data_IF_135270592580
#
_entry.id   IF_135270592580
#
_cell.length_a   1.000
_cell.length_b   1.000
_cell.length_c   1.000
_cell.angle_alpha   90.00
_cell.angle_beta   90.00
_cell.angle_gamma   90.00
#
_symmetry.space_group_name_H-M   'P 1'
#
loop_
_entity.id
_entity.type
_entity.pdbx_description
1 polymer ?
#
# COMPACT_ATOMS: atom_id res chain seq x y z
N UNK A 1 -1.64 9.56 -20.87
CA UNK A 1 -0.61 9.89 -19.87
C UNK A 1 -0.52 8.59 -19.45
N UNK A 2 1.13 7.82 -19.22
CA UNK A 2 0.59 6.30 -18.33
C UNK A 2 -0.34 5.98 -17.05
N UNK A 3 -1.35 5.40 -16.64
CA UNK A 3 -1.99 5.57 -15.58
C UNK A 3 -0.52 5.61 -14.33
N UNK A 4 0.13 4.88 -14.86
CA UNK A 4 1.40 5.14 -13.55
C UNK A 4 1.67 6.32 -13.19
N UNK A 5 2.37 7.34 -14.31
CA UNK A 5 2.23 8.75 -14.07
C UNK A 5 0.94 9.44 -12.98
N UNK A 6 0.10 9.00 -13.86
CA UNK A 6 -1.32 9.73 -13.17
C UNK A 6 -1.52 9.54 -11.76
N UNK A 7 -0.93 7.97 -10.80
CA UNK A 7 -1.15 7.82 -9.92
C UNK A 7 0.15 8.53 -9.05
N UNK A 8 1.18 8.56 -9.66
CA UNK A 8 2.62 9.13 -8.96
C UNK A 8 1.84 10.84 -8.43
N UNK A 9 1.16 11.50 -9.76
CA UNK A 9 0.77 12.67 -9.27
C UNK A 9 0.09 12.96 -8.63
N UNK A 10 -1.07 12.17 -8.70
CA UNK A 10 -2.70 11.96 -7.29
C UNK A 10 -2.37 12.07 -6.24
N UNK A 11 -0.83 11.12 -5.81
CA UNK A 11 -0.44 10.63 -4.96
C UNK A 11 0.64 11.67 -4.08
N UNK A 12 0.97 12.73 -4.80
CA UNK A 12 2.04 13.67 -4.67
C UNK A 12 3.21 13.24 -3.93
N UNK A 13 3.28 11.81 -4.54
CA UNK A 13 4.86 11.33 -4.40
C UNK A 13 5.81 11.99 -4.46
N UNK A 14 6.14 12.28 -5.24
CA UNK A 14 7.55 13.48 -6.02
C UNK A 14 7.84 14.52 -4.92
N UNK A 15 6.88 15.21 -4.73
CA UNK A 15 6.81 16.19 -3.31
C UNK A 15 6.88 15.95 -1.88
N UNK A 16 6.64 14.48 -2.09
CA UNK A 16 7.24 13.66 -0.38
C UNK A 16 8.43 13.48 -0.40
N UNK A 17 8.92 12.85 -1.24
CA UNK A 17 10.42 12.35 -1.62
C UNK A 17 10.98 13.65 -1.66
N UNK A 18 10.87 14.67 -1.99
CA UNK A 18 11.65 16.30 -2.29
C UNK A 18 11.90 16.68 -0.75
N UNK A 19 10.83 16.71 0.07
CA UNK A 19 10.80 17.34 1.07
C UNK A 19 11.57 15.98 2.05
N UNK A 20 11.46 15.22 1.95
CA UNK A 20 12.30 13.97 2.80
C UNK A 20 13.79 13.77 2.37
N UNK A 21 14.07 13.79 0.95
CA UNK A 21 15.61 14.73 0.85
C UNK A 21 16.17 15.89 1.38
N UNK A 22 15.11 17.37 1.01
CA UNK A 22 15.60 18.02 1.77
C UNK A 22 16.23 17.83 3.74
N UNK A 23 15.23 16.77 4.38
CA UNK A 23 15.49 16.56 6.07
C UNK A 23 16.87 16.35 5.70
N UNK A 24 17.09 15.25 4.78
CA UNK A 24 18.09 14.10 5.14
C UNK A 24 19.47 15.21 4.73
N UNK A 25 19.35 16.14 4.18
CA UNK A 25 20.24 17.02 3.63
C UNK A 25 20.73 17.79 4.56
N UNK A 26 19.41 18.91 5.39
CA UNK A 26 19.61 19.58 6.07
C UNK A 26 20.01 19.17 7.45
N UNK A 27 19.68 17.73 8.09
CA UNK A 27 20.18 17.15 9.56
C UNK A 27 21.04 16.34 9.35
N UNK A 28 21.56 15.83 8.29
CA UNK A 28 22.85 14.82 8.31
C UNK A 28 22.85 13.69 9.28
N UNK A 29 21.35 12.98 9.09
CA UNK A 29 21.28 12.17 10.08
C UNK A 29 22.45 10.70 9.65
N UNK A 30 23.09 9.74 11.28
CA UNK A 30 23.90 8.49 10.89
C UNK A 30 23.12 7.55 10.68
N UNK A 31 21.65 7.77 10.62
CA UNK A 31 20.90 6.47 10.26
C UNK A 31 19.26 7.12 9.59
N UNK A 32 19.82 7.42 8.01
CA UNK A 32 19.16 7.72 7.30
C UNK A 32 17.59 7.40 7.58
N UNK A 33 17.70 5.82 7.59
CA UNK A 33 16.49 4.97 7.34
C UNK A 33 15.44 4.83 8.61
N UNK A 34 16.04 5.38 9.92
CA UNK A 34 15.28 5.49 10.94
C UNK A 34 14.60 6.87 10.69
N UNK A 35 15.76 7.87 10.74
CA UNK A 35 14.99 9.22 10.34
C UNK A 35 14.02 9.24 9.47
N UNK A 36 13.80 9.02 8.41
CA UNK A 36 12.75 9.20 7.51
C UNK A 36 11.91 8.23 7.93
N UNK A 37 11.81 7.59 8.77
CA UNK A 37 10.78 7.09 9.10
C UNK A 37 9.79 7.68 10.29
N UNK A 38 10.96 7.98 11.03
CA UNK A 38 10.11 9.38 12.43
C UNK A 38 9.52 10.16 11.74
N UNK A 39 10.19 11.52 10.66
CA UNK A 39 9.84 12.02 9.81
C UNK A 39 8.31 11.76 9.30
N UNK A 40 8.53 10.44 8.15
CA UNK A 40 7.31 10.01 8.11
C UNK A 40 5.86 9.98 9.05
N UNK A 41 6.38 9.24 10.25
CA UNK A 41 4.97 9.22 11.44
C UNK A 41 4.70 10.81 11.81
N UNK A 42 5.76 12.10 11.86
CA UNK A 42 5.46 12.88 12.19
C UNK A 42 4.14 13.89 11.31
N UNK A 43 4.62 13.20 10.16
CA UNK A 43 3.91 14.11 8.85
C UNK A 43 2.31 13.21 8.99
N UNK A 44 2.52 11.79 9.25
CA UNK A 44 1.30 11.23 9.32
C UNK A 44 0.10 11.35 10.48
N UNK A 45 0.98 12.04 11.89
CA UNK A 45 -0.38 12.66 12.78
C UNK A 45 -0.42 14.08 12.49
N UNK A 46 0.63 14.45 11.91
CA UNK A 46 0.16 16.11 11.62
C UNK A 46 -1.27 16.34 10.37
N UNK A 47 -1.50 15.75 10.05
CA UNK A 47 -2.09 15.40 8.79
C UNK A 47 -3.49 14.38 9.16
N UNK A 48 -3.56 13.80 10.52
CA UNK A 48 -4.63 12.54 10.81
C UNK A 48 -4.80 11.97 9.57
N UNK A 49 -4.35 11.58 8.74
CA UNK A 49 -3.86 10.42 7.74
C UNK A 49 -4.27 9.35 8.52
N UNK A 50 -5.68 8.40 8.28
CA UNK A 50 -6.06 7.41 8.84
C UNK A 50 -6.08 6.36 7.65
N UNK A 51 -5.95 6.26 6.27
CA UNK A 51 -5.82 5.43 5.49
C UNK A 51 -4.79 5.58 4.15
N UNK A 52 -3.74 5.08 4.52
CA UNK A 52 -2.53 4.89 3.36
C UNK A 52 -2.95 4.45 2.43
N UNK A 53 -3.90 3.56 2.10
CA UNK A 53 -4.69 2.98 1.08
C UNK A 53 -5.61 3.39 0.17
N UNK A 54 -6.34 3.76 -0.71
CA UNK A 54 -7.56 4.05 -1.01
C UNK A 54 -8.12 2.29 -2.40
N UNK A 55 -9.52 2.61 -2.73
CA UNK A 55 -10.15 2.08 -3.81
C UNK A 55 -9.37 2.08 -4.94
N UNK A 56 -8.41 3.14 -4.90
CA UNK A 56 -7.87 2.87 -6.83
C UNK A 56 -6.30 1.88 -6.46
N UNK A 57 -5.72 2.04 -5.35
CA UNK A 57 -4.66 1.23 -4.76
C UNK A 57 -4.85 -0.20 -5.01
N UNK A 58 -6.49 -0.55 -4.52
CA UNK A 58 -6.81 -1.98 -4.41
C UNK A 58 -6.63 -2.20 -5.96
N UNK A 59 -7.63 -1.54 -6.92
CA UNK A 59 -7.84 -1.88 -7.95
C UNK A 59 -6.35 -2.06 -8.98
N UNK A 60 -5.78 -1.55 -8.66
CA UNK A 60 -4.05 -1.14 -9.19
C UNK A 60 -3.29 -2.19 -9.02
N UNK A 61 -3.81 -2.78 -7.75
CA UNK A 61 -2.72 -4.07 -7.16
C UNK A 61 -3.60 -5.18 -7.90
N UNK A 62 -5.26 -5.51 -7.81
CA UNK A 62 -5.65 -6.74 -8.10
C UNK A 62 -5.19 -6.41 -10.05
N UNK A 63 -5.26 -5.64 -10.41
CA UNK A 63 -4.99 -5.72 -12.21
C UNK A 63 -2.63 -5.92 -12.03
N UNK A 64 -2.38 -5.66 -11.06
CA UNK A 64 -1.21 -5.93 -11.16
C UNK A 64 -0.65 -7.16 -11.33
N UNK A 65 -1.84 -7.91 -10.33
CA UNK A 65 -1.56 -9.59 -10.19
C UNK A 65 -2.10 -10.45 -11.55
N UNK A 66 -3.23 -9.48 -11.53
CA UNK A 66 -4.26 -10.56 -12.79
C UNK A 66 -3.45 -9.59 -14.46
N UNK A 67 -2.48 -9.80 -14.43
CA UNK A 67 -1.85 -9.35 -16.04
C UNK A 67 -2.54 -9.95 -17.17
N UNK A 68 -3.11 -10.81 -17.02
CA UNK A 68 -3.37 -12.19 -17.94
C UNK A 68 -5.12 -11.84 -18.54
N UNK A 69 -5.61 -10.51 -17.26
CA UNK A 69 -7.08 -10.53 -17.66
C UNK A 69 -7.99 -11.25 -16.97
N UNK A 70 -7.75 -12.77 -16.35
CA UNK A 70 -8.39 -13.43 -15.98
C UNK A 70 -9.63 -12.85 -15.35
N UNK A 71 -10.60 -13.86 -15.04
CA UNK A 71 -11.71 -13.72 -14.46
C UNK A 71 -11.90 -13.79 -12.86
N UNK A 72 -10.52 -14.65 -12.60
CA UNK A 72 -10.33 -14.49 -11.06
C UNK A 72 -8.98 -14.59 -10.98
N UNK A 73 -8.37 -14.64 -9.91
CA UNK A 73 -6.25 -15.21 -9.48
C UNK A 73 -6.60 -16.18 -8.64
N UNK A 74 -5.84 -16.58 -8.15
CA UNK A 74 -5.42 -17.97 -7.73
C UNK A 74 -5.74 -17.40 -6.61
N UNK A 75 -5.31 -18.45 -5.16
CA UNK A 75 -5.56 -18.40 -3.93
C UNK A 75 -3.93 -17.72 -3.21
N UNK A 76 -2.45 -18.05 -4.03
CA UNK A 76 -1.34 -17.55 -4.12
C UNK A 76 -1.01 -16.24 -4.58
N UNK A 77 -1.54 -16.03 -5.72
CA UNK A 77 -2.19 -14.69 -6.04
C UNK A 77 -2.96 -13.17 -5.56
N UNK A 78 -3.48 -13.93 -4.96
CA UNK A 78 -4.43 -13.74 -4.16
C UNK A 78 -3.52 -13.12 -2.74
N UNK A 79 -2.99 -13.76 -1.83
CA UNK A 79 -2.37 -13.89 -0.91
C UNK A 79 -1.12 -12.81 -0.79
N UNK A 80 -0.56 -12.77 -2.26
CA UNK A 80 1.26 -11.78 -2.93
C UNK A 80 -0.11 -10.63 -3.14
N UNK A 81 -1.00 -10.31 -3.04
CA UNK A 81 -1.60 -8.68 -3.49
C UNK A 81 -1.91 -8.48 -2.47
N UNK A 82 -2.40 -9.15 -1.13
CA UNK A 82 -3.19 -8.20 0.04
C UNK A 82 -1.72 -8.36 0.76
N UNK A 83 -0.82 -9.12 0.45
CA UNK A 83 -0.19 -9.08 1.54
C UNK A 83 1.00 -7.16 1.33
N UNK A 84 0.23 -6.74 0.43
CA UNK A 84 1.27 -5.31 -0.05
C UNK A 84 0.16 -4.44 0.14
N UNK A 85 -0.75 -4.60 1.28
CA UNK A 85 -1.59 -4.22 2.30
C UNK A 85 -1.71 -3.99 3.58
N UNK A 86 -0.18 -4.74 4.06
CA UNK A 86 -0.20 -5.14 5.49
C UNK A 86 1.30 -4.20 5.84
N UNK A 87 0.43 -3.55 6.60
CA UNK A 87 1.57 -2.24 7.00
C UNK A 87 1.85 -2.56 8.68
N UNK A 88 1.54 -2.86 9.43
CA UNK A 88 1.49 -3.83 10.86
C UNK A 88 1.59 -5.23 10.69
N UNK A 89 1.46 -5.80 12.06
CA UNK A 89 1.84 -7.08 12.84
C UNK A 89 0.43 -7.42 12.97
N UNK A 90 -0.67 -7.05 13.29
CA UNK A 90 -1.74 -7.26 12.95
C UNK A 90 -2.90 -7.78 12.06
N UNK A 91 -1.88 -6.86 10.98
CA UNK A 91 -2.60 -6.98 9.61
C UNK A 91 -2.01 -8.30 9.22
N UNK A 92 -0.61 -8.26 9.51
CA UNK A 92 -0.18 -9.51 8.83
C UNK A 92 -0.95 -11.19 9.90
N UNK A 93 -1.05 -10.90 10.84
CA UNK A 93 -1.61 -12.05 11.81
C UNK A 93 -3.09 -11.87 10.83
N UNK A 94 -3.62 -11.07 10.84
CA UNK A 94 -4.92 -11.50 10.04
C UNK A 94 -5.15 -12.21 8.62
N UNK A 95 -4.07 -11.59 8.08
CA UNK A 95 -3.69 -12.05 6.62
C UNK A 95 -3.27 -13.57 6.67
N UNK A 96 -3.04 -14.01 7.58
CA UNK A 96 -1.91 -15.46 7.81
C UNK A 96 -4.17 -16.16 8.23
N UNK A 97 -4.98 -16.05 8.76
CA UNK A 97 -5.79 -16.65 9.08
C UNK A 97 -7.30 -16.38 8.03
N UNK A 98 -7.17 -15.41 6.98
CA UNK A 98 -8.01 -14.98 6.24
C UNK A 98 -8.26 -16.29 5.61
N UNK A 99 -9.95 -16.51 5.26
CA UNK A 99 -10.07 -18.23 4.62
C UNK A 99 -10.10 -17.75 3.02
N UNK A 100 -9.17 -17.79 2.24
CA UNK A 100 -8.91 -17.28 0.56
C UNK A 100 -9.64 -18.27 -0.40
N UNK A 101 -10.69 -17.71 -1.05
CA UNK A 101 -11.23 -18.53 -1.98
C UNK A 101 -9.96 -19.58 -3.03
N UNK A 102 -10.49 -20.62 -3.83
CA UNK A 102 -9.61 -21.07 -5.07
C UNK A 102 -9.58 -20.49 -5.68
N UNK A 103 -10.50 -19.56 -5.92
CA UNK A 103 -10.86 -18.54 -7.35
C UNK A 103 -11.22 -17.06 -6.57
N UNK A 104 -10.20 -16.20 -6.38
CA UNK A 104 -10.52 -14.89 -6.03
C UNK A 104 -11.35 -13.71 -7.17
N UNK A 105 -12.44 -13.01 -6.95
CA UNK A 105 -12.93 -11.81 -8.32
C UNK A 105 -12.15 -10.60 -7.28
N UNK A 106 -12.28 -9.70 -8.11
CA UNK A 106 -12.17 -8.20 -7.74
C UNK A 106 -13.09 -8.17 -6.60
N UNK A 107 -14.00 -8.29 -6.47
CA UNK A 107 -15.03 -8.13 -5.08
C UNK A 107 -14.25 -8.54 -3.77
N UNK A 108 -14.18 -9.85 -4.29
CA UNK A 108 -13.91 -10.53 -3.01
C UNK A 108 -12.49 -10.02 -2.47
N UNK A 109 -11.81 -9.89 -3.44
CA UNK A 109 -10.01 -9.08 -3.29
C UNK A 109 -10.28 -8.19 -2.43
N UNK A 110 -11.15 -6.90 -3.13
CA UNK A 110 -11.64 -5.26 -2.55
C UNK A 110 -11.99 -5.92 -1.22
N UNK A 111 -12.97 -6.25 -0.82
CA UNK A 111 -13.37 -7.00 0.70
C UNK A 111 -12.24 -7.31 1.62
N UNK A 112 -11.40 -8.01 0.75
CA UNK A 112 -10.55 -8.45 2.01
C UNK A 112 -9.88 -7.53 2.03
N UNK A 113 -8.84 -6.88 1.13
CA UNK A 113 -8.24 -5.85 1.67
C UNK A 113 -8.22 -4.49 2.38
N UNK A 114 -9.82 -4.47 1.95
CA UNK A 114 -10.42 -3.09 3.23
C UNK A 114 -10.16 -3.73 4.33
N UNK A 115 -10.53 -5.21 4.81
CA UNK A 115 -10.61 -5.68 6.10
C UNK A 115 -9.21 -5.67 6.52
N UNK A 116 -8.14 -5.30 5.89
CA UNK A 116 -6.95 -5.84 6.17
C UNK A 116 -6.49 -4.28 6.40
N UNK A 117 -7.11 -3.28 5.59
CA UNK A 117 -6.71 -1.70 5.85
C UNK A 117 -7.38 -0.95 6.71
N UNK A 118 -8.46 -1.67 7.10
CA UNK A 118 -9.14 -0.97 9.05
C UNK A 118 -8.99 -1.25 9.79
N UNK A 119 -7.84 -2.65 10.02
CA UNK A 119 -7.51 -3.32 11.48
C UNK A 119 -6.15 -2.20 12.28
#
# INVERSE_FOLDING_TARGET
MDDNQEYIKNKNVVEIFEVLLGFIYFNRPRNIIEFIIDELKILEKKRNIKKVFNEDDIQSVYDFINLENKQSINKEECILGLSQFVLNNKQREYLEKINIGINTNIKEFTSHAENIINI
#
